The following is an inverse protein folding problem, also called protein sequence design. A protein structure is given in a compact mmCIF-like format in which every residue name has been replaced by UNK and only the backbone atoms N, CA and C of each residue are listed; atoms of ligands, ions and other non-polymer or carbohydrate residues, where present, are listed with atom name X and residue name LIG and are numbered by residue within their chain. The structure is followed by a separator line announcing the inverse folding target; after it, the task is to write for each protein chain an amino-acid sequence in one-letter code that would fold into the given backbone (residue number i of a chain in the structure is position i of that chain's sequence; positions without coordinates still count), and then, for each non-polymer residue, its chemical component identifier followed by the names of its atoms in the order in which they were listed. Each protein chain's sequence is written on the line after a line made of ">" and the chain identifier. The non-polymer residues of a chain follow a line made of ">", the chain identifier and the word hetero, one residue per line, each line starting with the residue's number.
data_IF_771583191897
#
_entry.id   IF_771583191897
#
_cell.length_a   1.000
_cell.length_b   1.000
_cell.length_c   1.000
_cell.angle_alpha   90.00
_cell.angle_beta   90.00
_cell.angle_gamma   90.00
#
_symmetry.space_group_name_H-M   'P 1'
#
loop_
_entity.id
_entity.type
_entity.pdbx_description
1 polymer ?
#
# COMPACT_ATOMS: atom_id res chain seq x y z
N UNK A 1 -6.73 20.57 8.28
CA UNK A 1 -4.98 20.48 7.96
C UNK A 1 -4.83 19.22 7.66
N UNK A 2 -4.72 18.98 6.13
CA UNK A 2 -4.92 17.76 5.57
C UNK A 2 -3.39 17.07 5.39
N UNK A 3 -3.64 15.89 6.18
CA UNK A 3 -2.10 15.33 6.56
C UNK A 3 -2.16 14.54 5.36
N UNK A 4 -1.78 15.00 3.74
CA UNK A 4 -1.30 14.29 2.31
C UNK A 4 -0.17 13.78 2.94
N UNK A 5 -0.25 12.50 3.23
CA UNK A 5 1.16 11.69 3.69
C UNK A 5 2.19 11.81 2.81
N UNK A 6 2.82 12.39 2.69
CA UNK A 6 4.02 12.89 1.74
C UNK A 6 4.25 11.94 0.88
N UNK A 7 3.56 11.92 -0.13
CA UNK A 7 4.01 11.38 -1.70
C UNK A 7 5.59 11.31 -2.02
N UNK A 8 6.15 9.69 -1.77
CA UNK A 8 7.51 9.81 -1.88
C UNK A 8 7.55 10.35 -3.22
N UNK A 9 9.33 11.44 -3.48
CA UNK A 9 9.50 12.21 -4.32
C UNK A 9 9.44 11.49 -5.80
N UNK A 10 9.19 10.14 -5.95
CA UNK A 10 8.89 9.67 -7.39
C UNK A 10 7.78 8.29 -6.89
N UNK A 11 6.66 8.32 -7.17
CA UNK A 11 5.71 7.49 -6.81
C UNK A 11 5.68 6.37 -8.49
N UNK A 12 6.58 6.80 -9.34
CA UNK A 12 6.29 6.39 -10.67
C UNK A 12 6.98 5.00 -11.20
N UNK A 13 7.91 4.51 -9.81
CA UNK A 13 8.72 3.89 -9.92
C UNK A 13 8.88 2.50 -8.85
N UNK A 14 7.65 1.65 -8.80
CA UNK A 14 7.33 1.03 -8.11
C UNK A 14 6.46 -0.51 -8.29
N UNK A 15 6.00 -1.06 -7.23
CA UNK A 15 4.59 -1.66 -7.08
C UNK A 15 3.65 -1.36 -6.54
N UNK A 16 1.95 -1.40 -6.44
CA UNK A 16 0.96 -1.27 -5.80
C UNK A 16 0.66 -2.88 -5.42
N UNK A 17 0.72 -3.24 -4.09
CA UNK A 17 0.59 -4.55 -4.17
C UNK A 17 -1.18 -4.49 -2.73
N UNK A 18 -1.41 -4.95 -3.19
CA UNK A 18 -2.40 -5.86 -1.60
C UNK A 18 -2.29 -6.55 -0.97
N UNK A 19 -2.47 -6.87 0.48
CA UNK A 19 -1.75 -7.45 1.35
C UNK A 19 -2.86 -7.84 2.25
N UNK A 20 -2.94 -8.65 3.09
CA UNK A 20 -3.84 -9.68 4.28
C UNK A 20 -2.98 -9.54 5.39
N UNK A 21 -2.93 -9.05 6.51
CA UNK A 21 -2.39 -9.14 7.51
C UNK A 21 -3.11 -9.76 8.62
N UNK A 22 -2.14 -10.94 9.50
CA UNK A 22 -2.20 -10.85 11.22
C UNK A 22 -2.26 -10.04 11.91
N UNK A 23 -2.66 -8.93 12.79
CA UNK A 23 -3.04 -7.91 13.60
C UNK A 23 -2.44 -7.93 14.80
N UNK A 24 -3.53 -9.21 15.16
CA UNK A 24 -4.11 -9.16 16.27
C UNK A 24 -3.71 -10.69 16.97
N UNK A 25 -2.97 -10.59 18.07
CA UNK A 25 -2.49 -11.70 18.69
C UNK A 25 -4.10 -11.62 20.30
N UNK A 26 -4.60 -10.99 19.88
CA UNK A 26 -5.85 -10.76 20.82
C UNK A 26 -6.87 -12.61 20.73
N UNK A 27 -6.95 -12.91 21.97
CA UNK A 27 -8.08 -13.79 22.09
C UNK A 27 -9.69 -13.79 21.25
N UNK A 28 -10.04 -14.30 20.44
CA UNK A 28 -11.11 -14.37 19.52
C UNK A 28 -10.94 -13.36 18.21
N UNK A 29 -9.87 -12.66 17.86
CA UNK A 29 -9.84 -12.45 16.67
C UNK A 29 -9.96 -14.01 15.38
N UNK A 30 -10.90 -13.11 14.65
CA UNK A 30 -10.75 -13.68 13.13
C UNK A 30 -9.69 -14.46 12.15
N UNK A 31 -8.71 -12.91 12.78
CA UNK A 31 -7.22 -13.65 12.02
C UNK A 31 -6.29 -14.95 12.33
N UNK A 32 -6.83 -15.14 13.66
CA UNK A 32 -6.46 -16.61 14.21
C UNK A 32 -7.04 -17.70 13.46
N UNK A 33 -8.42 -17.71 13.51
CA UNK A 33 -9.51 -18.72 12.66
C UNK A 33 -9.22 -18.41 11.09
N UNK A 34 -8.18 -17.89 10.39
CA UNK A 34 -7.65 -17.97 9.41
C UNK A 34 -8.59 -16.69 8.09
N UNK A 35 -9.09 -16.15 8.82
CA UNK A 35 -10.03 -14.59 8.72
C UNK A 35 -9.22 -13.21 8.49
N UNK A 36 -8.09 -13.02 7.52
CA UNK A 36 -7.01 -12.05 7.41
C UNK A 36 -7.64 -10.52 7.48
N UNK A 37 -6.89 -10.05 8.06
CA UNK A 37 -7.46 -8.18 7.95
C UNK A 37 -6.79 -7.88 6.61
N UNK A 38 -7.90 -7.25 5.81
CA UNK A 38 -7.64 -6.57 4.78
C UNK A 38 -8.80 -6.23 3.68
N UNK A 39 -8.79 -5.90 2.53
CA UNK A 39 -7.50 -5.91 2.14
C UNK A 39 -6.64 -4.34 2.38
N UNK A 40 -5.58 -4.51 2.39
CA UNK A 40 -4.84 -3.11 2.88
C UNK A 40 -4.06 -3.32 1.57
N UNK A 41 -3.31 -1.63 1.12
CA UNK A 41 -3.00 -1.38 0.00
C UNK A 41 -1.73 -1.00 0.15
N UNK A 42 -0.58 -1.14 -0.27
CA UNK A 42 0.75 -0.80 0.07
C UNK A 42 1.70 -0.61 -1.29
N UNK A 43 1.99 1.00 -1.23
CA UNK A 43 3.37 1.68 -2.39
C UNK A 43 4.94 1.00 -1.28
N UNK A 44 5.45 -0.18 -2.72
CA UNK A 44 6.62 -0.47 -2.71
C UNK A 44 7.44 0.79 -3.83
N UNK A 45 8.19 1.12 -3.48
CA UNK A 45 9.75 1.89 -4.29
C UNK A 45 10.80 1.98 -4.00
N UNK A 46 11.58 2.44 -4.89
CA UNK A 46 12.94 1.82 -4.40
C UNK A 46 13.69 3.11 -4.83
N UNK A 47 14.47 3.87 -3.70
CA UNK A 47 15.04 4.93 -3.68
C UNK A 47 16.51 4.71 -3.03
N UNK A 48 17.55 5.47 -4.02
CA UNK A 48 18.92 4.98 -3.48
C UNK A 48 19.25 3.71 -3.34
N UNK A 49 18.69 2.18 -4.38
CA UNK A 49 18.58 1.08 -4.08
C UNK A 49 18.24 0.49 -2.87
N UNK A 50 17.28 1.42 -1.89
CA UNK A 50 16.47 0.74 -0.83
C UNK A 50 15.30 0.94 -1.26
N UNK A 51 14.32 -0.33 -0.69
CA UNK A 51 13.09 -0.69 -1.05
C UNK A 51 12.31 0.00 0.14
N UNK A 52 11.31 1.13 -0.31
CA UNK A 52 10.44 1.54 0.77
C UNK A 52 9.22 1.32 0.91
N UNK A 53 8.51 0.72 1.44
CA UNK A 53 7.13 0.10 1.52
C UNK A 53 6.00 1.59 2.40
N UNK A 54 5.02 2.22 1.87
CA UNK A 54 3.90 2.99 2.25
C UNK A 54 2.89 2.42 2.38
N UNK A 55 1.77 2.57 3.29
CA UNK A 55 0.57 2.04 3.04
C UNK A 55 -0.58 3.30 2.21
N UNK A 56 -1.16 3.29 1.68
CA UNK A 56 -2.23 3.62 1.34
C UNK A 56 -3.36 3.46 1.74
N UNK A 57 -4.62 4.73 2.11
CA UNK A 57 -5.60 4.27 2.20
C UNK A 57 -6.49 3.92 1.17
N UNK A 58 -7.49 3.27 1.19
CA UNK A 58 -8.55 2.59 0.44
C UNK A 58 -9.11 3.44 -0.94
N UNK A 59 -9.14 5.06 -0.18
CA UNK A 59 -9.94 6.10 -1.16
C UNK A 59 -8.78 6.86 -1.95
N UNK A 60 -7.31 6.59 -1.57
CA UNK A 60 -6.06 6.73 -2.71
C UNK A 60 -6.10 6.13 -3.63
N UNK A 61 -6.45 4.72 -3.58
CA UNK A 61 -6.14 3.31 -4.65
C UNK A 61 -6.29 3.68 -5.95
N UNK A 62 -7.26 4.22 -6.44
CA UNK A 62 -7.46 4.37 -7.95
C UNK A 62 -7.05 5.32 -8.57
N UNK A 63 -6.54 6.22 -7.34
CA UNK A 63 -5.85 7.39 -8.11
C UNK A 63 -3.72 6.66 -8.15
N UNK A 64 -3.68 6.12 -6.88
CA UNK A 64 -2.46 5.82 -7.63
C UNK A 64 -2.31 5.03 -8.46
N UNK A 65 -3.27 3.70 -8.42
CA UNK A 65 -3.10 2.92 -10.00
C UNK A 65 -3.48 3.35 -11.21
N UNK A 66 -3.90 5.03 -11.72
CA UNK A 66 -4.11 5.87 -12.86
C UNK A 66 -2.82 6.22 -12.72
N UNK A 67 -1.73 6.68 -11.78
CA UNK A 67 -0.24 7.37 -11.88
C UNK A 67 1.11 5.63 -11.98
N UNK A 68 0.35 5.02 -12.16
CA UNK A 68 1.05 3.24 -12.52
C UNK A 68 0.70 3.04 -14.11
N UNK A 69 -0.63 3.46 -14.56
CA UNK A 69 -1.14 3.18 -15.44
C UNK A 69 -0.91 4.01 -16.68
N UNK A 70 -0.48 4.89 -16.24
CA UNK A 70 0.17 6.18 -17.64
C UNK A 70 1.06 5.66 -17.87
N UNK A 71 2.01 5.54 -16.75
CA UNK A 71 3.41 5.43 -16.61
C UNK A 71 3.76 3.84 -17.81
N UNK A 72 2.93 2.90 -17.22
CA UNK A 72 3.34 1.60 -18.64
C UNK A 72 3.05 1.84 -19.84
N UNK A 73 2.36 3.15 -20.24
CA UNK A 73 2.29 3.69 -21.77
C UNK A 73 3.35 4.31 -22.34
N UNK A 74 4.12 4.70 -21.63
CA UNK A 74 5.36 5.82 -21.71
C UNK A 74 6.55 5.39 -21.96
#
# INVERSE_FOLDING_TARGET
>A
MNNAGHLLPNPAVGALCMQWMRHSNKPGCKCAQGELHGPYFYQFVRVGGRLHKRYVRQADVPQVRAAYAERRRL
#
